data_IF_710731342043
#
_entry.id   IF_710731342043
#
_cell.length_a   1.000
_cell.length_b   1.000
_cell.length_c   1.000
_cell.angle_alpha   90.00
_cell.angle_beta   90.00
_cell.angle_gamma   90.00
#
_symmetry.space_group_name_H-M   'P 1'
#
loop_
_entity.id
_entity.type
_entity.pdbx_description
1 polymer ?
#
# COMPACT_ATOMS: atom_id res chain seq x y z
N UNK A 1 12.71 -42.24 -37.41
CA UNK A 1 12.97 -43.45 -38.06
C UNK A 1 13.06 -42.50 -39.41
N UNK A 2 13.88 -43.55 -40.21
CA UNK A 2 13.59 -42.97 -41.88
C UNK A 2 14.66 -41.24 -42.18
N UNK A 3 15.01 -41.57 -43.21
CA UNK A 3 15.53 -40.34 -43.61
C UNK A 3 16.08 -40.26 -44.95
N UNK A 4 15.61 -39.10 -45.97
CA UNK A 4 16.27 -39.03 -46.48
C UNK A 4 17.20 -37.52 -46.93
N UNK A 5 18.08 -36.61 -47.62
CA UNK A 5 18.92 -36.88 -48.81
C UNK A 5 18.14 -36.70 -50.28
N UNK A 6 18.94 -35.77 -51.27
CA UNK A 6 20.15 -35.46 -51.37
C UNK A 6 20.93 -33.97 -51.42
N UNK A 7 22.49 -34.08 -52.12
CA UNK A 7 23.23 -33.13 -51.97
C UNK A 7 23.52 -32.10 -53.43
N UNK A 8 24.09 -31.32 -53.12
CA UNK A 8 24.93 -30.69 -54.10
C UNK A 8 24.67 -30.65 -55.67
N UNK A 9 24.96 -29.34 -56.18
CA UNK A 9 26.12 -28.84 -57.02
C UNK A 9 26.18 -27.63 -57.18
N UNK A 10 27.47 -26.89 -58.07
CA UNK A 10 27.80 -26.08 -57.70
C UNK A 10 27.72 -24.24 -58.17
N UNK A 11 28.10 -23.21 -57.72
CA UNK A 11 28.34 -21.72 -58.03
C UNK A 11 28.15 -20.85 -59.80
N UNK A 12 27.42 -20.23 -59.85
CA UNK A 12 28.04 -18.71 -60.42
C UNK A 12 28.27 -17.47 -59.75
N UNK A 13 29.30 -16.84 -59.76
CA UNK A 13 29.44 -15.10 -60.04
C UNK A 13 28.49 -14.29 -59.53
N UNK A 14 29.03 -13.07 -58.37
CA UNK A 14 29.61 -11.88 -58.60
C UNK A 14 28.54 -11.05 -58.38
N UNK A 15 28.00 -10.14 -58.23
CA UNK A 15 27.82 -8.76 -57.88
C UNK A 15 27.15 -8.59 -56.60
N UNK A 16 27.17 -8.74 -55.66
CA UNK A 16 26.10 -8.55 -54.34
C UNK A 16 26.78 -7.51 -53.18
N UNK A 17 28.38 -7.06 -52.64
CA UNK A 17 29.15 -7.34 -51.99
C UNK A 17 28.96 -5.87 -51.74
N UNK A 18 27.86 -4.93 -51.76
CA UNK A 18 28.03 -3.30 -51.20
C UNK A 18 26.64 -3.00 -50.60
N UNK A 19 25.60 -3.55 -51.18
CA UNK A 19 24.12 -3.69 -50.10
C UNK A 19 24.05 -4.69 -48.94
N UNK A 20 24.72 -5.42 -49.07
CA UNK A 20 24.63 -6.33 -47.12
C UNK A 20 25.45 -5.22 -46.35
N UNK A 21 26.04 -5.05 -46.78
CA UNK A 21 26.76 -3.77 -45.60
C UNK A 21 25.93 -2.93 -45.07
N UNK A 22 25.45 -2.26 -45.29
CA UNK A 22 24.42 -1.21 -44.97
C UNK A 22 22.81 -1.86 -44.12
N UNK A 23 22.85 -2.80 -44.63
CA UNK A 23 21.93 -3.87 -43.61
C UNK A 23 21.98 -4.02 -41.83
N UNK A 24 23.08 -4.72 -41.56
CA UNK A 24 24.00 -5.08 -40.60
C UNK A 24 23.90 -4.16 -39.63
N UNK A 25 24.05 -2.93 -39.77
CA UNK A 25 24.22 -1.70 -39.07
C UNK A 25 23.04 -1.15 -38.41
N UNK A 26 21.93 -1.43 -39.16
CA UNK A 26 20.71 -1.19 -38.25
C UNK A 26 19.99 -2.25 -36.99
N UNK A 27 20.73 -3.25 -36.74
CA UNK A 27 20.38 -3.93 -35.65
C UNK A 27 20.57 -4.12 -34.19
N UNK A 28 21.55 -2.95 -34.01
CA UNK A 28 22.25 -2.79 -32.68
C UNK A 28 21.77 -1.94 -32.04
N UNK A 29 19.92 -1.59 -31.83
CA UNK A 29 18.88 -1.39 -31.45
C UNK A 29 18.83 -1.85 -29.74
N UNK A 30 19.87 -2.54 -29.39
CA UNK A 30 19.96 -3.15 -28.18
C UNK A 30 19.13 -2.02 -26.65
N UNK A 31 17.84 -2.33 -26.10
CA UNK A 31 17.73 -1.43 -25.29
C UNK A 31 18.91 -2.09 -24.27
N UNK A 32 19.78 -0.87 -24.15
CA UNK A 32 20.59 -1.31 -23.07
C UNK A 32 19.64 -1.52 -21.47
N UNK A 33 19.99 -2.59 -20.84
CA UNK A 33 19.24 -2.80 -19.71
C UNK A 33 20.55 -2.80 -18.90
N UNK A 34 20.16 -1.52 -17.75
CA UNK A 34 20.74 -0.56 -16.87
C UNK A 34 21.23 -1.61 -15.79
N UNK A 35 22.41 -1.55 -14.98
CA UNK A 35 21.73 -2.40 -13.74
C UNK A 35 21.39 -1.76 -12.58
N UNK A 36 21.08 -2.45 -11.33
CA UNK A 36 19.88 -2.51 -10.45
C UNK A 36 20.67 -2.85 -9.29
N UNK A 37 20.11 -1.63 -8.62
CA UNK A 37 20.74 -2.22 -6.90
C UNK A 37 19.43 -2.76 -6.18
N UNK A 38 18.95 -3.34 -5.73
CA UNK A 38 18.18 -4.20 -4.38
C UNK A 38 18.57 -4.21 -3.53
N UNK A 39 17.67 -3.18 -2.36
CA UNK A 39 18.06 -3.30 -0.64
C UNK A 39 16.96 -3.38 -0.47
N UNK A 40 16.65 -5.06 0.27
CA UNK A 40 15.34 -5.53 0.74
C UNK A 40 15.82 -6.04 2.00
N UNK A 41 14.78 -6.24 3.15
CA UNK A 41 15.07 -6.45 4.22
C UNK A 41 13.31 -6.75 5.06
N UNK A 42 13.17 -6.91 6.24
CA UNK A 42 11.77 -6.35 7.33
C UNK A 42 11.84 -5.01 7.56
N UNK A 43 9.97 -4.96 8.02
CA UNK A 43 9.54 -3.51 8.42
C UNK A 43 8.46 -4.15 8.99
N UNK A 44 8.23 -3.05 9.96
CA UNK A 44 6.22 -3.01 10.77
C UNK A 44 5.63 -4.58 9.93
N UNK A 45 6.05 -5.51 10.67
CA UNK A 45 5.93 -6.71 10.43
C UNK A 45 5.71 -7.64 8.74
N UNK A 46 6.23 -7.09 7.54
CA UNK A 46 6.20 -7.56 6.65
C UNK A 46 7.83 -7.39 6.05
N UNK A 47 7.80 -7.45 4.72
CA UNK A 47 8.89 -7.26 3.82
C UNK A 47 9.00 -5.75 3.55
N UNK A 48 9.97 -5.33 2.92
CA UNK A 48 10.62 -4.49 1.91
C UNK A 48 11.31 -4.91 0.97
N UNK A 49 11.39 -4.06 -0.22
CA UNK A 49 12.20 -4.52 -1.46
C UNK A 49 12.30 -2.50 -2.08
N UNK A 50 13.64 -2.21 -2.02
CA UNK A 50 13.91 -1.11 -2.64
C UNK A 50 14.98 -1.37 -4.14
N UNK A 51 14.49 -0.68 -5.31
CA UNK A 51 15.08 -1.18 -6.30
C UNK A 51 15.83 0.53 -6.85
N UNK A 52 16.90 0.35 -6.83
CA UNK A 52 17.74 1.68 -7.60
C UNK A 52 18.70 0.92 -8.85
N UNK A 53 17.95 2.09 -9.90
CA UNK A 53 19.15 2.08 -11.06
C UNK A 53 19.98 2.80 -10.91
N UNK A 54 21.43 2.57 -11.30
CA UNK A 54 22.58 2.89 -11.22
C UNK A 54 22.70 4.05 -12.20
N UNK A 55 23.20 4.64 -12.08
CA UNK A 55 23.55 6.49 -12.41
C UNK A 55 25.48 6.35 -12.53
N UNK A 56 25.77 5.87 -13.77
CA UNK A 56 26.97 5.49 -13.89
C UNK A 56 27.63 7.19 -13.44
N UNK A 57 27.40 8.18 -13.22
CA UNK A 57 28.05 9.56 -12.45
C UNK A 57 27.54 9.21 -10.69
N UNK A 58 26.69 8.13 -10.61
CA UNK A 58 26.37 8.36 -8.76
C UNK A 58 27.11 7.40 -8.19
N UNK A 59 28.38 7.69 -7.50
CA UNK A 59 28.88 6.54 -6.54
C UNK A 59 27.91 6.60 -5.32
N UNK A 60 27.28 5.31 -5.41
CA UNK A 60 26.39 4.82 -4.13
C UNK A 60 27.28 3.94 -3.12
N UNK A 61 27.00 4.98 -2.16
CA UNK A 61 27.42 3.91 -0.51
C UNK A 61 26.24 3.00 -0.03
N UNK A 62 25.99 2.05 -0.97
CA UNK A 62 24.76 0.90 -0.34
C UNK A 62 24.89 0.94 0.79
N UNK A 63 25.98 1.03 1.56
CA UNK A 63 26.17 0.60 3.28
C UNK A 63 25.53 1.61 4.04
N UNK A 64 25.56 3.31 3.77
CA UNK A 64 25.61 3.89 4.44
C UNK A 64 23.59 4.63 4.05
N UNK A 65 23.64 4.00 2.83
CA UNK A 65 21.78 4.17 2.38
C UNK A 65 21.13 2.69 2.83
N UNK A 66 21.73 2.05 3.36
CA UNK A 66 20.70 0.53 3.97
C UNK A 66 20.77 1.08 5.45
N UNK A 67 21.85 1.54 6.12
CA UNK A 67 21.87 1.82 7.61
C UNK A 67 20.72 3.20 7.85
N UNK A 68 20.39 4.23 6.99
CA UNK A 68 19.55 5.28 6.74
C UNK A 68 18.32 4.60 7.06
N UNK A 69 17.97 3.91 5.69
CA UNK A 69 16.68 3.10 6.07
C UNK A 69 16.18 2.33 6.74
N UNK A 70 17.15 1.40 7.71
CA UNK A 70 17.05 0.78 8.80
C UNK A 70 16.46 1.99 9.85
N UNK A 71 17.60 2.95 9.81
CA UNK A 71 17.19 3.84 10.85
C UNK A 71 16.05 4.51 11.07
N UNK A 72 15.42 4.80 9.49
CA UNK A 72 13.79 5.04 9.28
C UNK A 72 12.90 4.15 10.08
N UNK A 73 13.03 3.23 9.27
CA UNK A 73 12.40 1.77 9.93
C UNK A 73 12.11 1.94 11.26
N UNK A 74 12.91 2.01 11.74
CA UNK A 74 13.21 1.61 13.94
C UNK A 74 12.50 3.10 13.97
N UNK A 75 13.19 3.88 14.00
CA UNK A 75 12.28 5.66 14.41
C UNK A 75 10.88 5.28 14.02
N UNK A 76 10.13 5.25 12.71
CA UNK A 76 9.22 4.97 12.54
C UNK A 76 8.13 3.96 13.65
N UNK A 77 9.10 2.45 13.92
CA UNK A 77 8.10 1.71 15.01
C UNK A 77 8.19 2.20 16.19
N UNK A 78 9.56 3.53 17.15
CA UNK A 78 9.03 3.73 18.11
C UNK A 78 8.18 4.82 18.35
N UNK A 79 7.83 5.31 17.09
CA UNK A 79 6.15 6.47 17.37
C UNK A 79 5.36 5.59 17.01
N UNK A 80 5.16 4.52 16.03
CA UNK A 80 3.76 4.21 15.46
C UNK A 80 3.34 2.61 16.12
N UNK A 81 4.30 1.93 16.73
CA UNK A 81 4.29 0.76 16.77
C UNK A 81 3.46 0.63 17.93
N UNK A 82 2.00 0.14 17.54
CA UNK A 82 1.06 -0.29 18.65
C UNK A 82 1.41 -1.80 19.36
N UNK A 83 2.36 -2.43 19.30
CA UNK A 83 3.15 -3.48 19.39
C UNK A 83 4.05 -3.12 20.73
N UNK A 84 4.55 -1.80 20.48
CA UNK A 84 5.82 -1.03 21.57
C UNK A 84 5.02 -0.44 22.56
N UNK A 85 5.32 -0.60 23.76
CA UNK A 85 4.15 -0.58 25.13
C UNK A 85 4.92 1.28 25.14
N UNK A 86 6.22 1.07 25.05
CA UNK A 86 6.53 2.80 24.85
C UNK A 86 6.60 4.00 23.96
N UNK A 87 6.30 3.40 22.66
CA UNK A 87 6.09 4.33 21.91
C UNK A 87 4.64 5.33 21.60
N UNK A 88 5.22 6.44 21.13
CA UNK A 88 4.60 7.63 20.80
C UNK A 88 2.76 7.68 20.93
N UNK A 89 2.30 6.35 20.26
CA UNK A 89 0.65 6.02 20.24
C UNK A 89 0.71 4.75 21.35
N UNK A 90 1.29 3.98 21.71
CA UNK A 90 0.79 3.33 22.62
C UNK A 90 0.90 4.24 24.08
N UNK A 91 1.63 5.31 24.29
CA UNK A 91 1.56 6.48 25.06
C UNK A 91 0.36 7.39 25.30
N UNK A 92 0.17 8.02 24.09
CA UNK A 92 -1.21 8.46 23.50
C UNK A 92 -2.29 7.20 24.04
N UNK A 93 -2.44 6.17 23.48
CA UNK A 93 -3.40 5.61 23.94
C UNK A 93 -3.64 4.51 25.38
N UNK A 94 -2.36 4.87 26.19
CA UNK A 94 -3.08 4.41 27.74
C UNK A 94 -2.86 5.95 28.22
N UNK A 95 -2.77 6.88 27.77
CA UNK A 95 -2.67 8.22 28.49
C UNK A 95 -4.38 8.44 28.96
N UNK A 96 -4.45 8.97 30.45
CA UNK A 96 -5.99 9.54 30.49
C UNK A 96 -6.63 10.81 29.83
N UNK A 97 -7.82 11.00 29.94
CA UNK A 97 -8.45 12.46 29.55
C UNK A 97 -7.81 13.61 29.92
N UNK A 98 -7.49 14.67 28.85
CA UNK A 98 -7.08 15.59 29.02
C UNK A 98 -5.31 15.70 29.88
N UNK A 99 -4.91 14.51 29.58
CA UNK A 99 -3.43 14.48 29.56
C UNK A 99 -2.70 14.70 27.85
N UNK A 100 -1.57 15.54 28.36
CA UNK A 100 -0.70 16.42 27.26
C UNK A 100 0.54 15.65 26.65
N UNK A 101 1.04 14.80 25.65
CA UNK A 101 1.85 14.45 25.32
C UNK A 101 2.93 15.48 24.10
N UNK A 102 4.09 15.24 24.55
CA UNK A 102 5.00 15.79 23.07
C UNK A 102 4.63 14.39 22.36
N UNK A 103 4.87 14.78 20.99
CA UNK A 103 5.28 13.82 19.71
C UNK A 103 6.69 14.48 18.86
N UNK A 104 6.68 13.26 18.10
CA UNK A 104 8.01 13.84 16.80
C UNK A 104 6.83 14.78 15.73
N UNK A 105 7.31 15.17 15.16
CA UNK A 105 7.23 15.52 13.61
C UNK A 105 6.52 14.64 12.90
N UNK A 106 7.05 13.45 12.61
CA UNK A 106 6.51 12.28 11.37
C UNK A 106 5.17 11.89 12.24
N UNK A 107 4.93 11.63 13.92
CA UNK A 107 3.90 11.37 13.62
C UNK A 107 2.81 12.11 14.21
N UNK A 108 3.41 13.35 14.19
CA UNK A 108 2.37 14.48 14.20
C UNK A 108 1.81 14.60 12.67
N UNK A 109 2.19 14.77 11.88
CA UNK A 109 1.99 14.97 10.26
C UNK A 109 0.60 13.53 10.20
N UNK A 110 1.77 12.22 10.37
CA UNK A 110 0.55 11.19 10.08
C UNK A 110 -0.98 11.77 10.58
N UNK A 111 -0.85 12.14 12.13
CA UNK A 111 -2.27 12.85 12.80
C UNK A 111 -2.51 13.83 11.73
N UNK A 112 -2.11 14.57 11.32
CA UNK A 112 -2.93 15.76 10.57
C UNK A 112 -3.70 15.14 8.96
N UNK A 113 -2.98 14.18 8.66
CA UNK A 113 -3.13 13.83 7.58
C UNK A 113 -4.26 12.57 7.67
N UNK A 114 -4.39 11.87 8.90
CA UNK A 114 -5.45 11.38 9.68
C UNK A 114 -6.24 12.04 9.66
N UNK A 115 -6.41 13.15 10.64
CA UNK A 115 -7.57 13.79 10.50
C UNK A 115 -8.78 14.56 9.04
N UNK A 116 -7.45 15.07 8.57
CA UNK A 116 -7.83 15.21 6.98
C UNK A 116 -8.47 14.33 6.44
N UNK A 117 -8.06 13.35 6.20
CA UNK A 117 -8.66 12.05 5.52
C UNK A 117 -10.18 11.45 6.24
N UNK A 118 -10.10 11.60 7.77
CA UNK A 118 -11.27 11.40 7.82
C UNK A 118 -12.71 12.26 7.79
N UNK A 119 -11.50 13.54 8.32
CA UNK A 119 -13.28 14.85 7.66
C UNK A 119 -13.09 14.77 6.16
N UNK A 120 -12.41 14.61 5.34
CA UNK A 120 -12.82 14.21 3.92
C UNK A 120 -13.96 13.16 3.29
N UNK A 121 -13.53 11.98 3.60
CA UNK A 121 -14.58 10.52 3.75
C UNK A 121 -15.71 10.87 4.11
N UNK A 122 -15.95 11.67 5.21
CA UNK A 122 -17.61 12.05 6.36
C UNK A 122 -16.99 10.64 7.17
N UNK A 123 -15.73 11.12 7.95
CA UNK A 123 -15.26 9.37 8.44
C UNK A 123 -15.02 8.08 8.50
N UNK A 124 -15.51 7.52 6.64
CA UNK A 124 -14.70 6.48 6.67
C UNK A 124 -13.63 5.73 6.22
N UNK A 125 -12.97 6.70 6.75
CA UNK A 125 -11.43 6.50 7.26
C UNK A 125 -11.50 7.09 9.18
N UNK A 126 -11.23 6.33 9.92
CA UNK A 126 -10.88 7.37 11.30
C UNK A 126 -9.98 6.62 12.19
N UNK A 127 -8.67 7.12 12.02
CA UNK A 127 -7.81 6.00 13.01
C UNK A 127 -8.49 5.97 14.79
N UNK A 128 -9.15 6.27 14.92
CA UNK A 128 -9.59 6.42 16.22
C UNK A 128 -10.63 5.06 16.28
N UNK A 129 -10.33 4.36 15.56
CA UNK A 129 -11.57 2.34 15.39
C UNK A 129 -10.95 2.28 16.13
N UNK A 130 -9.72 1.96 16.51
CA UNK A 130 -8.98 0.84 17.42
C UNK A 130 -10.27 0.55 18.84
N UNK A 131 -10.37 1.10 19.63
CA UNK A 131 -11.69 0.63 20.47
C UNK A 131 -12.34 -0.42 19.63
N UNK A 132 -12.42 -0.06 18.97
CA UNK A 132 -13.61 -1.11 17.72
C UNK A 132 -13.13 -2.64 17.07
N UNK A 133 -11.71 -2.12 16.95
CA UNK A 133 -11.09 -3.15 16.35
C UNK A 133 -10.71 -4.14 17.49
N UNK A 134 -10.45 -3.38 18.50
CA UNK A 134 -10.12 -4.46 19.41
C UNK A 134 -11.86 -5.37 20.09
N UNK A 135 -12.61 -4.62 20.37
CA UNK A 135 -14.07 -5.13 20.72
C UNK A 135 -14.10 -6.37 19.21
N UNK A 136 -14.24 -6.43 18.30
CA UNK A 136 -14.79 -7.56 17.17
C UNK A 136 -13.31 -8.52 17.19
N UNK A 137 -11.84 -7.89 17.80
CA UNK A 137 -11.43 -9.02 18.14
C UNK A 137 -11.06 -10.24 19.18
N UNK A 138 -12.39 -9.23 19.98
CA UNK A 138 -11.89 -10.17 21.29
C UNK A 138 -13.30 -11.84 20.75
N UNK A 139 -12.46 -12.60 21.45
CA UNK A 139 -12.67 -14.43 21.12
C UNK A 139 -12.21 -14.77 20.26
N UNK A 140 -11.17 -14.15 19.63
CA UNK A 140 -10.20 -14.99 18.92
C UNK A 140 -9.15 -15.68 19.88
N UNK A 141 -8.46 -16.41 18.94
CA UNK A 141 -7.54 -17.53 19.55
C UNK A 141 -6.18 -16.98 19.69
N UNK A 142 -6.10 -15.69 20.15
CA UNK A 142 -4.87 -14.65 21.35
C UNK A 142 -4.46 -15.14 22.65
N UNK A 143 -4.64 -16.46 22.86
CA UNK A 143 -4.01 -16.67 24.51
C UNK A 143 -4.83 -16.48 25.40
N UNK A 144 -5.94 -16.12 25.60
CA UNK A 144 -6.54 -15.63 26.88
C UNK A 144 -8.32 -15.87 26.80
N UNK A 145 -9.08 -16.61 25.69
CA UNK A 145 -10.34 -16.97 25.42
C UNK A 145 -10.42 -18.06 24.91
N UNK A 146 -12.32 -18.53 24.79
CA UNK A 146 -12.30 -20.05 24.67
C UNK A 146 -12.43 -20.27 22.99
N UNK A 147 -12.76 -21.32 22.67
CA UNK A 147 -12.63 -21.78 21.49
C UNK A 147 -13.83 -21.39 20.18
N UNK A 148 -14.36 -20.31 20.73
CA UNK A 148 -15.73 -19.93 19.83
C UNK A 148 -15.45 -18.45 20.04
N UNK A 149 -15.29 -17.67 18.78
CA UNK A 149 -15.67 -15.67 18.41
C UNK A 149 -16.72 -15.95 17.51
N UNK A 150 -17.18 -14.65 18.21
CA UNK A 150 -18.82 -14.44 18.37
C UNK A 150 -19.18 -12.70 17.83
N UNK A 151 -19.64 -12.23 17.06
CA UNK A 151 -19.32 -10.71 17.36
C UNK A 151 -20.30 -9.89 18.22
N UNK A 152 -19.72 -9.07 18.61
CA UNK A 152 -19.62 -7.90 19.75
C UNK A 152 -21.82 -7.72 20.18
N UNK A 153 -21.99 -7.61 21.10
CA UNK A 153 -23.47 -7.69 21.00
C UNK A 153 -23.26 -5.65 20.94
N UNK A 154 -24.62 -5.60 20.26
CA UNK A 154 -25.22 -3.90 20.28
C UNK A 154 -24.77 -3.20 20.75
N UNK A 155 -25.19 -3.13 22.27
CA UNK A 155 -24.55 -2.45 23.66
C UNK A 155 -23.23 -2.05 23.73
N UNK A 156 -22.15 -3.72 23.65
CA UNK A 156 -21.14 -3.48 23.35
C UNK A 156 -20.81 -2.28 22.60
N UNK A 157 -21.52 -2.50 20.54
CA UNK A 157 -20.45 -1.51 20.04
C UNK A 157 -20.91 -0.40 20.38
N UNK A 158 -22.30 -0.16 20.58
CA UNK A 158 -22.85 1.00 21.48
C UNK A 158 -21.84 1.98 22.28
N UNK A 159 -21.40 1.35 23.22
CA UNK A 159 -20.14 1.68 24.11
C UNK A 159 -19.33 2.24 24.13
N UNK A 160 -18.17 1.17 23.06
CA UNK A 160 -17.33 1.91 22.50
C UNK A 160 -17.66 2.66 21.04
N UNK A 161 -18.70 2.97 20.66
CA UNK A 161 -18.56 3.74 19.67
C UNK A 161 -18.62 4.97 20.30
N UNK A 162 -18.95 5.32 21.60
CA UNK A 162 -18.67 6.59 22.38
C UNK A 162 -17.26 7.17 22.51
N UNK A 163 -16.04 6.20 21.82
CA UNK A 163 -14.75 6.54 21.94
C UNK A 163 -14.49 6.57 20.84
N UNK A 164 -14.75 6.58 19.75
CA UNK A 164 -14.41 6.66 18.24
C UNK A 164 -14.55 8.38 17.99
N UNK A 165 -14.21 8.81 16.92
CA UNK A 165 -14.38 10.25 16.53
C UNK A 165 -12.89 10.84 16.20
N UNK A 166 -12.16 11.46 15.01
CA UNK A 166 -11.12 11.70 15.04
C UNK A 166 -11.56 13.27 15.46
N UNK A 167 -12.60 13.80 16.07
CA UNK A 167 -13.21 15.07 15.95
C UNK A 167 -13.02 15.03 17.75
N UNK A 168 -12.03 14.17 18.46
CA UNK A 168 -12.08 14.09 19.83
C UNK A 168 -10.30 13.62 20.14
N UNK A 169 -9.24 14.00 19.09
CA UNK A 169 -7.70 14.27 18.75
C UNK A 169 -7.83 15.54 19.07
N UNK A 170 -6.98 15.64 19.53
CA UNK A 170 -6.36 17.59 19.82
C UNK A 170 -4.89 17.84 19.62
N UNK A 171 -4.32 17.82 18.37
CA UNK A 171 -3.19 18.30 18.16
C UNK A 171 -2.92 19.75 17.83
N UNK A 172 -1.57 20.47 18.86
CA UNK A 172 -1.59 21.74 18.64
C UNK A 172 -0.05 21.81 18.68
N UNK A 173 0.97 22.22 17.48
CA UNK A 173 1.84 21.65 17.19
C UNK A 173 2.57 20.09 17.14
N UNK A 174 3.54 20.16 18.02
CA UNK A 174 3.45 18.55 18.85
C UNK A 174 2.71 17.92 19.76
N UNK A 175 2.11 18.81 20.16
CA UNK A 175 1.58 18.62 21.68
C UNK A 175 0.50 17.81 21.26
N UNK A 176 0.01 16.42 21.66
CA UNK A 176 -1.34 15.49 21.09
C UNK A 176 -1.96 15.40 22.57
N UNK A 177 -3.09 15.75 22.45
CA UNK A 177 -4.18 15.26 23.34
C UNK A 177 -5.68 14.53 22.96
N UNK A 178 -6.72 13.64 24.02
CA UNK A 178 -7.66 13.59 23.57
C UNK A 178 -8.83 14.09 24.63
N UNK A 179 -10.19 14.05 23.80
CA UNK A 179 -11.07 14.58 24.95
C UNK A 179 -11.82 13.70 25.32
N UNK A 180 -11.75 12.11 25.21
CA UNK A 180 -12.60 11.52 25.11
C UNK A 180 -12.15 10.11 26.26
N UNK A 181 -12.48 9.65 27.06
CA UNK A 181 -11.84 8.39 27.82
C UNK A 181 -11.92 7.06 27.41
N UNK A 182 -10.41 6.29 26.92
CA UNK A 182 -10.95 4.90 26.79
C UNK A 182 -10.46 5.43 25.02
N UNK A 183 -10.16 6.36 24.44
CA UNK A 183 -10.52 7.01 23.33
C UNK A 183 -8.93 6.31 23.14
N UNK A 184 -8.94 5.62 22.06
CA UNK A 184 -7.86 4.91 21.04
C UNK A 184 -7.04 5.30 19.74
N UNK A 185 -6.14 5.49 19.03
CA UNK A 185 -6.01 5.56 17.57
C UNK A 185 -4.83 4.27 17.30
N UNK A 186 -5.18 3.99 16.00
CA UNK A 186 -4.30 3.05 15.10
C UNK A 186 -4.02 3.91 14.20
N UNK A 187 -2.53 4.09 13.95
CA UNK A 187 -2.62 4.60 12.19
C UNK A 187 -2.07 3.17 11.47
N UNK A 188 -1.93 1.80 11.35
CA UNK A 188 -1.57 0.96 10.75
C UNK A 188 -2.23 1.21 9.10
N UNK A 189 -3.18 2.10 8.75
CA UNK A 189 -3.81 2.07 7.86
C UNK A 189 -3.46 3.93 6.79
N UNK A 190 -2.21 4.23 7.18
CA UNK A 190 -1.80 5.80 6.96
C UNK A 190 -0.31 5.69 7.18
N UNK A 191 0.31 4.53 8.49
CA UNK A 191 1.69 4.59 8.65
C UNK A 191 3.09 4.14 7.52
N UNK A 192 2.03 2.93 6.96
CA UNK A 192 2.75 2.32 5.95
C UNK A 192 3.50 2.71 4.88
N UNK A 193 2.06 3.69 4.32
CA UNK A 193 2.31 4.59 3.39
C UNK A 193 3.51 6.26 3.55
N UNK A 194 3.29 6.50 4.68
CA UNK A 194 4.47 7.71 5.11
C UNK A 194 5.59 7.01 5.42
N UNK A 195 6.11 5.86 5.63
CA UNK A 195 7.13 4.88 5.61
C UNK A 195 7.92 4.99 4.33
N UNK A 196 7.10 4.63 3.20
CA UNK A 196 7.65 4.45 2.20
C UNK A 196 7.87 6.21 1.47
N UNK A 197 6.96 7.10 2.03
CA UNK A 197 7.29 8.49 1.65
C UNK A 197 8.81 8.67 2.18
N UNK A 198 8.72 8.60 3.89
CA UNK A 198 9.93 8.98 4.48
C UNK A 198 11.12 7.77 3.76
N UNK A 199 11.46 6.53 3.48
CA UNK A 199 12.71 6.23 2.61
C UNK A 199 12.18 6.89 1.18
N UNK A 200 11.45 7.06 0.50
CA UNK A 200 11.83 7.90 -0.32
C UNK A 200 12.42 9.39 -0.82
N UNK A 201 11.66 10.36 0.32
CA UNK A 201 12.59 11.40 0.34
C UNK A 201 13.88 11.27 1.02
N UNK A 202 14.21 10.60 1.51
CA UNK A 202 15.62 9.84 2.07
C UNK A 202 16.43 9.63 0.93
N UNK A 203 15.85 8.65 0.28
CA UNK A 203 16.94 8.33 -1.77
C UNK A 203 16.47 9.64 -2.58
N UNK A 204 16.01 10.58 -2.29
CA UNK A 204 16.28 11.81 -3.40
C UNK A 204 17.19 12.69 -1.94
N UNK A 205 17.37 12.87 -0.83
CA UNK A 205 18.37 13.07 -0.34
C UNK A 205 19.67 12.91 -0.41
N UNK A 206 19.97 12.11 -0.95
CA UNK A 206 21.11 11.41 -1.59
C UNK A 206 21.29 11.37 -3.28
N UNK A 207 20.51 12.53 -3.79
CA UNK A 207 20.48 12.49 -5.58
C UNK A 207 20.12 11.49 -6.52
N UNK A 208 19.65 10.21 -5.92
CA UNK A 208 18.80 9.54 -6.53
C UNK A 208 17.75 9.80 -7.27
N UNK A 209 17.58 9.64 -8.46
CA UNK A 209 16.16 9.64 -9.62
C UNK A 209 15.66 9.29 -10.04
N UNK A 210 15.99 7.72 -9.78
CA UNK A 210 15.53 6.70 -10.91
C UNK A 210 15.29 5.26 -10.07
N UNK A 211 14.30 5.01 -8.83
CA UNK A 211 13.74 4.30 -8.16
C UNK A 211 12.52 3.89 -7.86
N UNK A 212 12.57 2.49 -7.03
CA UNK A 212 11.35 2.51 -6.73
C UNK A 212 11.18 1.77 -4.90
N UNK A 213 10.56 2.38 -4.13
CA UNK A 213 10.54 1.45 -2.77
C UNK A 213 9.04 1.09 -2.35
N UNK A 214 9.14 -0.03 -1.75
CA UNK A 214 7.83 -0.93 -1.95
C UNK A 214 8.12 -1.07 -0.40
N UNK A 215 6.97 -1.34 0.24
CA UNK A 215 6.81 -1.83 1.50
C UNK A 215 5.36 -2.41 1.85
N UNK A 216 5.54 -3.93 2.29
CA UNK A 216 4.12 -4.30 2.39
C UNK A 216 3.28 -4.40 0.99
N UNK A 217 3.34 -4.03 -0.24
CA UNK A 217 2.41 -4.18 -1.46
C UNK A 217 1.59 -2.07 -1.52
N UNK A 218 2.27 -1.03 -0.33
CA UNK A 218 2.49 0.05 -0.88
C UNK A 218 3.71 0.56 -1.47
N UNK A 219 3.71 1.29 -2.54
CA UNK A 219 4.79 1.79 -3.26
C UNK A 219 5.17 3.08 -3.43
N UNK A 220 6.00 3.90 -4.02
CA UNK A 220 6.31 4.56 -4.20
C UNK A 220 7.46 4.94 -5.21
N UNK A 221 7.59 5.67 -6.75
CA UNK A 221 8.16 5.46 -7.50
C UNK A 221 8.73 6.69 -8.33
N UNK A 222 9.85 6.99 -8.80
CA UNK A 222 10.45 8.05 -9.51
C UNK A 222 11.03 7.63 -10.51
N UNK A 223 11.14 8.16 -11.54
CA UNK A 223 12.15 8.06 -13.12
C UNK A 223 11.79 6.78 -13.71
N UNK A 224 12.56 6.24 -15.18
CA UNK A 224 12.29 5.07 -15.36
C UNK A 224 13.44 4.02 -14.79
N UNK A 225 12.61 2.74 -14.71
CA UNK A 225 12.96 1.60 -14.86
C UNK A 225 14.73 1.38 -15.26
N UNK A 226 15.29 0.04 -15.05
CA UNK A 226 16.38 -0.06 -15.79
C UNK A 226 16.10 -0.70 -17.11
N UNK A 227 14.99 -0.23 -17.78
CA UNK A 227 14.75 -0.68 -19.35
C UNK A 227 14.41 0.58 -20.24
N UNK A 228 14.26 1.96 -19.11
CA UNK A 228 14.09 3.43 -20.01
C UNK A 228 12.29 3.37 -19.97
N UNK A 229 11.58 2.35 -19.13
CA UNK A 229 10.37 2.42 -19.34
C UNK A 229 9.60 2.99 -17.91
N UNK A 230 8.55 3.36 -17.81
CA UNK A 230 7.79 3.01 -17.11
C UNK A 230 7.89 2.38 -15.75
N UNK A 231 7.96 2.54 -13.91
CA UNK A 231 7.80 1.34 -13.31
C UNK A 231 6.30 0.76 -13.92
N UNK A 232 6.31 -0.47 -13.56
CA UNK A 232 5.24 -1.58 -14.12
C UNK A 232 4.46 -2.49 -12.64
N UNK A 233 3.73 -2.17 -11.94
CA UNK A 233 3.22 -2.70 -10.65
C UNK A 233 2.22 -3.72 -11.40
N UNK A 234 2.18 -4.92 -10.58
CA UNK A 234 0.67 -5.86 -10.52
C UNK A 234 -0.20 -5.23 -9.47
N UNK A 235 -1.30 -6.06 -9.45
CA UNK A 235 -2.57 -5.94 -8.44
C UNK A 235 -2.78 -7.35 -8.65
N UNK A 236 -2.46 -7.95 -7.86
CA UNK A 236 -3.09 -9.59 -7.47
C UNK A 236 -4.59 -9.54 -7.62
N UNK A 237 -5.25 -11.07 -8.05
CA UNK A 237 -6.27 -11.28 -7.87
C UNK A 237 -6.43 -11.21 -6.42
N UNK A 238 -7.72 -11.30 -5.70
CA UNK A 238 -8.12 -11.26 -3.93
C UNK A 238 -8.59 -12.39 -3.81
N UNK A 239 -7.81 -13.37 -3.82
CA UNK A 239 -7.95 -14.98 -3.40
C UNK A 239 -7.30 -15.33 -2.49
N UNK A 240 -7.97 -16.30 -1.61
CA UNK A 240 -7.03 -16.33 -0.32
C UNK A 240 -6.59 -17.48 -0.40
N UNK A 241 -5.24 -17.34 0.10
CA UNK A 241 -3.93 -18.24 -0.14
C UNK A 241 -3.04 -17.80 -1.55
N UNK A 242 -3.45 -16.71 -1.96
CA UNK A 242 -2.78 -16.39 -3.31
C UNK A 242 -1.40 -15.94 -2.89
N UNK A 243 -0.25 -16.05 -3.51
CA UNK A 243 0.92 -15.00 -2.77
C UNK A 243 1.36 -13.93 -3.50
N UNK A 244 2.21 -12.94 -3.21
CA UNK A 244 2.21 -11.65 -4.09
C UNK A 244 2.84 -12.26 -5.17
N UNK A 245 2.02 -11.92 -6.31
CA UNK A 245 2.81 -11.93 -7.73
C UNK A 245 2.11 -13.66 -8.48
N UNK A 246 1.92 -14.41 -7.92
CA UNK A 246 1.28 -15.28 -7.87
C UNK A 246 0.18 -15.39 -9.18
N UNK A 247 -1.31 -14.77 -9.33
CA UNK A 247 -2.42 -14.43 -9.96
C UNK A 247 -2.73 -12.97 -10.44
N UNK A 248 -2.08 -12.74 -11.25
CA UNK A 248 -1.40 -10.65 -11.61
C UNK A 248 -2.81 -10.83 -12.38
N UNK A 249 -4.13 -9.56 -11.83
CA UNK A 249 -5.37 -9.34 -12.64
C UNK A 249 -4.98 -8.32 -13.49
N UNK A 250 -3.94 -7.42 -12.90
CA UNK A 250 -3.73 -5.64 -13.91
C UNK A 250 -2.67 -5.37 -13.85
N UNK A 251 -2.16 -4.80 -14.07
CA UNK A 251 -0.61 -4.21 -14.69
C UNK A 251 -1.09 -2.68 -14.39
N UNK A 252 -0.47 -1.97 -13.64
CA UNK A 252 -0.35 -0.71 -13.56
C UNK A 252 0.74 -0.10 -13.94
N UNK A 253 1.18 1.24 -14.88
CA UNK A 253 2.05 1.85 -15.49
C UNK A 253 2.52 3.59 -14.53
N UNK A 254 2.99 3.12 -13.11
CA UNK A 254 3.54 4.21 -12.38
C UNK A 254 4.54 5.39 -13.02
N UNK A 255 4.41 6.58 -12.83
CA UNK A 255 5.16 8.07 -12.85
C UNK A 255 5.46 8.69 -12.12
N UNK A 256 6.44 8.81 -11.45
CA UNK A 256 5.98 9.86 -10.29
C UNK A 256 5.17 9.95 -9.53
N UNK A 257 4.68 8.71 -9.17
CA UNK A 257 3.41 8.85 -8.02
C UNK A 257 3.80 7.22 -7.09
N UNK A 258 2.72 7.84 -6.08
CA UNK A 258 2.88 6.33 -5.35
C UNK A 258 1.31 5.36 -5.52
N UNK A 259 1.41 4.39 -5.56
CA UNK A 259 0.09 3.67 -5.32
C UNK A 259 0.24 2.66 -3.81
N UNK A 260 -0.99 2.27 -3.40
CA UNK A 260 -1.33 1.55 -2.06
C UNK A 260 -2.59 0.79 -2.32
N UNK A 261 -2.71 -0.11 -1.79
CA UNK A 261 -3.74 -1.23 -1.49
C UNK A 261 -4.65 -1.67 -0.70
N UNK A 262 -5.76 -1.62 -0.32
CA UNK A 262 -6.12 -2.06 0.88
C UNK A 262 -7.69 -3.46 0.37
N UNK A 263 -7.44 -4.30 0.98
CA UNK A 263 -8.37 -5.42 0.82
C UNK A 263 -8.48 -6.08 1.89
N UNK A 264 -9.91 -7.03 1.86
CA UNK A 264 -10.45 -7.67 3.52
C UNK A 264 -10.30 -9.01 2.81
N UNK A 265 -10.05 -9.48 1.65
CA UNK A 265 -9.97 -11.02 1.14
C UNK A 265 -9.08 -11.89 2.09
N UNK A 266 -7.98 -11.08 2.54
CA UNK A 266 -7.05 -11.93 3.31
C UNK A 266 -6.94 -12.44 4.91
N UNK A 267 -8.00 -11.69 5.87
CA UNK A 267 -8.68 -11.61 7.09
C UNK A 267 -9.90 -11.11 7.94
N UNK A 268 -10.48 -12.49 7.63
CA UNK A 268 -12.09 -12.39 7.98
C UNK A 268 -12.47 -13.67 9.14
N UNK A 269 -13.39 -13.15 9.97
CA UNK A 269 -13.84 -13.80 11.15
C UNK A 269 -14.89 -14.51 10.43
N UNK A 270 -15.64 -15.74 10.74
CA UNK A 270 -16.50 -16.45 10.70
C UNK A 270 -17.83 -16.77 11.49
N UNK A 271 -19.06 -16.82 11.65
CA UNK A 271 -19.73 -16.70 12.86
C UNK A 271 -21.34 -16.82 11.95
N UNK A 272 -22.17 -18.45 11.89
CA UNK A 272 -23.48 -18.49 11.46
C UNK A 272 -23.26 -18.15 9.84
N UNK A 273 -22.05 -18.78 8.99
CA UNK A 273 -22.21 -19.19 8.02
C UNK A 273 -21.98 -17.35 7.37
N UNK A 274 -21.90 -16.28 7.93
CA UNK A 274 -21.48 -14.64 8.10
C UNK A 274 -19.99 -14.86 7.69
N UNK A 275 -19.89 -13.67 7.13
CA UNK A 275 -17.56 -13.32 7.13
C UNK A 275 -17.95 -11.83 7.57
N UNK A 276 -17.10 -11.83 8.93
CA UNK A 276 -16.63 -10.32 8.88
C UNK A 276 -15.08 -9.82 8.47
N UNK A 277 -15.40 -8.60 8.17
CA UNK A 277 -14.04 -8.51 7.94
C UNK A 277 -13.14 -7.57 8.96
N UNK A 278 -11.71 -8.15 9.27
CA UNK A 278 -10.63 -7.13 10.37
C UNK A 278 -10.85 -5.67 10.08
N UNK A 279 -11.31 -5.53 8.72
CA UNK A 279 -11.94 -3.76 8.51
C UNK A 279 -13.40 -3.59 9.31
N UNK A 280 -12.89 -2.27 10.32
CA UNK A 280 -14.48 -1.98 10.56
C UNK A 280 -14.68 -0.75 10.00
N UNK A 281 -16.29 -0.24 9.91
CA UNK A 281 -16.24 0.63 9.68
C UNK A 281 -16.72 1.86 10.34
N UNK A 282 -15.84 2.82 10.99
CA UNK A 282 -16.23 3.70 12.37
C UNK A 282 -17.43 4.52 12.27
N UNK A 283 -17.94 4.53 11.31
CA UNK A 283 -19.64 5.34 10.89
C UNK A 283 -20.51 4.65 11.64
N UNK A 284 -20.50 3.52 12.05
CA UNK A 284 -21.53 2.40 12.46
C UNK A 284 -21.19 1.34 13.77
N UNK A 285 -19.69 1.37 13.42
CA UNK A 285 -19.19 0.25 14.31
C UNK A 285 -19.06 -1.03 14.04
N UNK A 286 -19.58 -1.66 13.20
CA UNK A 286 -19.05 -3.03 12.59
C UNK A 286 -18.26 -3.45 11.83
N UNK A 287 -17.77 -4.41 11.79
CA UNK A 287 -16.72 -5.05 11.15
C UNK A 287 -17.40 -5.32 9.61
N UNK A 288 -16.77 -5.20 8.45
CA UNK A 288 -16.91 -4.47 7.20
C UNK A 288 -17.40 -5.44 6.38
N UNK A 289 -18.78 -5.76 6.13
CA UNK A 289 -19.52 -6.68 5.20
C UNK A 289 -19.48 -6.09 3.73
N UNK A 290 -18.86 -6.13 2.58
CA UNK A 290 -18.54 -5.29 1.24
C UNK A 290 -18.21 -6.58 0.56
N UNK A 291 -18.70 -6.34 -0.72
CA UNK A 291 -18.77 -6.79 -2.62
C UNK A 291 -17.32 -6.37 -2.69
N UNK A 292 -16.68 -5.04 -2.07
CA UNK A 292 -15.41 -4.63 -2.90
C UNK A 292 -14.23 -5.40 -2.36
N UNK A 293 -13.72 -6.59 -2.52
CA UNK A 293 -12.84 -7.40 -1.98
C UNK A 293 -11.25 -6.86 -2.17
N UNK A 294 -10.97 -5.85 -3.27
CA UNK A 294 -10.06 -4.88 -2.68
C UNK A 294 -9.82 -3.39 -3.88
N UNK A 295 -8.82 -2.58 -3.03
CA UNK A 295 -8.94 -1.43 -3.71
C UNK A 295 -7.40 -0.85 -4.16
N UNK A 296 -7.29 -0.45 -5.20
CA UNK A 296 -6.12 0.24 -5.26
C UNK A 296 -5.74 1.42 -5.52
N UNK A 297 -5.07 2.34 -5.40
CA UNK A 297 -5.18 3.85 -4.63
C UNK A 297 -3.70 4.40 -5.84
N UNK A 298 -3.71 5.29 -6.64
CA UNK A 298 -2.94 5.98 -6.66
C UNK A 298 -3.18 7.32 -6.47
N UNK A 299 -1.75 7.78 -5.92
CA UNK A 299 -1.56 9.23 -6.03
C UNK A 299 -0.37 9.98 -5.66
N UNK A 300 -0.63 11.48 -5.43
CA UNK A 300 1.14 12.01 -4.92
C UNK A 300 1.99 11.61 -3.96
N UNK A 301 1.93 10.99 -3.33
CA UNK A 301 2.17 10.47 -2.01
C UNK A 301 1.54 9.36 -1.41
N UNK A 302 2.52 8.42 -0.70
CA UNK A 302 2.29 7.32 -0.63
C UNK A 302 0.72 7.10 0.95
N UNK A 303 1.61 7.95 1.75
CA UNK A 303 0.68 8.56 2.99
C UNK A 303 -1.55 8.33 2.65
N UNK A 304 -1.25 9.18 1.55
CA UNK A 304 -2.89 9.71 0.73
C UNK A 304 -3.12 8.42 0.20
N UNK A 305 -2.32 7.55 -0.32
CA UNK A 305 -2.75 6.88 -1.26
C UNK A 305 -3.09 5.31 -0.03
N UNK A 306 -2.34 4.96 1.27
CA UNK A 306 -2.96 4.48 1.89
C UNK A 306 -4.23 4.66 2.59
N UNK A 307 -4.01 5.84 2.86
CA UNK A 307 -5.30 6.16 3.78
C UNK A 307 -6.72 5.97 3.06
N UNK A 308 -6.57 6.14 1.31
CA UNK A 308 -7.78 6.08 1.04
C UNK A 308 -8.34 4.85 0.13
N UNK A 309 -7.09 3.99 0.27
CA UNK A 309 -7.18 2.73 -0.45
C UNK A 309 -8.39 2.03 1.03
N UNK A 310 -7.87 1.96 2.35
CA UNK A 310 -8.64 1.86 3.44
C UNK A 310 -10.25 2.59 3.41
N UNK A 311 -10.41 4.09 3.01
CA UNK A 311 -11.06 4.83 2.91
C UNK A 311 -12.43 3.80 1.70
N UNK A 312 -12.30 3.75 1.04
CA UNK A 312 -12.62 3.69 -0.56
C UNK A 312 -13.14 1.86 -0.41
N UNK A 313 -12.50 1.50 1.00
CA UNK A 313 -13.18 -0.48 0.67
C UNK A 313 -14.20 -0.15 2.30
N UNK A 314 -14.72 0.98 2.76
CA UNK A 314 -15.45 1.36 3.56
C UNK A 314 -16.20 2.30 3.22
N UNK A 315 -15.93 2.95 2.23
CA UNK A 315 -17.18 3.54 1.24
C UNK A 315 -17.91 2.44 0.19
N UNK A 316 -18.86 2.70 -0.22
CA UNK A 316 -19.69 2.48 -1.13
C UNK A 316 -19.47 2.91 -2.56
N UNK A 317 -18.96 1.80 -3.82
CA UNK A 317 -18.82 2.22 -4.71
C UNK A 317 -19.00 3.55 -5.60
N UNK A 318 -19.96 3.95 -5.33
CA UNK A 318 -20.65 5.36 -5.94
C UNK A 318 -20.20 6.18 -4.65
N UNK A 319 -20.25 6.18 -3.98
CA UNK A 319 -19.53 7.35 -2.76
C UNK A 319 -18.22 7.52 -3.21
N UNK A 320 -17.37 6.37 -3.46
CA UNK A 320 -16.01 6.24 -3.74
C UNK A 320 -15.41 6.96 -4.86
N UNK A 321 -16.59 6.50 -5.84
CA UNK A 321 -15.99 7.29 -7.62
C UNK A 321 -16.17 8.76 -7.07
N UNK A 322 -17.30 9.48 -6.90
CA UNK A 322 -17.73 10.41 -6.46
C UNK A 322 -16.80 11.15 -5.61
N UNK A 323 -15.83 10.31 -4.91
CA UNK A 323 -14.87 10.40 -4.19
C UNK A 323 -13.62 10.75 -4.96
N UNK A 324 -12.98 10.04 -5.38
CA UNK A 324 -12.08 9.83 -6.89
C UNK A 324 -12.33 10.79 -7.87
N UNK A 325 -13.49 10.65 -8.39
CA UNK A 325 -13.27 11.88 -9.67
C UNK A 325 -13.11 13.25 -8.92
N UNK A 326 -13.35 13.62 -7.63
CA UNK A 326 -13.15 15.14 -7.01
C UNK A 326 -11.73 15.60 -6.83
N UNK A 327 -10.99 14.55 -6.48
CA UNK A 327 -9.48 14.82 -6.17
C UNK A 327 -8.61 14.55 -7.25
N UNK A 328 -7.84 15.95 -7.21
CA UNK A 328 -6.86 16.35 -8.30
C UNK A 328 -5.88 15.60 -8.16
N UNK A 329 -5.34 14.76 -9.08
CA UNK A 329 -4.44 13.60 -9.66
C UNK A 329 -4.08 12.49 -8.74
N UNK A 330 -5.01 11.84 -8.05
CA UNK A 330 -5.98 10.43 -7.30
C UNK A 330 -6.33 9.65 -8.97
N UNK A 331 -5.85 8.24 -8.49
CA UNK A 331 -6.54 7.35 -9.66
C UNK A 331 -7.04 6.07 -8.38
N UNK A 332 -8.30 5.27 -8.86
CA UNK A 332 -8.17 4.38 -8.00
C UNK A 332 -8.76 3.17 -9.28
N UNK A 333 -8.54 1.84 -8.56
CA UNK A 333 -9.19 0.53 -8.99
C UNK A 333 -9.69 -0.63 -8.57
N UNK A 334 -10.83 -0.45 -8.42
CA UNK A 334 -11.37 -1.81 -7.95
C UNK A 334 -11.57 -3.11 -8.01
N UNK A 335 -11.62 -3.98 -7.29
CA UNK A 335 -12.00 -5.46 -7.45
C UNK A 335 -13.23 -6.09 -6.45
N UNK A 336 -13.94 -5.85 -6.97
CA UNK A 336 -15.43 -6.65 -6.45
C UNK A 336 -15.96 -7.75 -7.00
N UNK A 337 -16.41 -8.38 -5.85
CA UNK A 337 -16.88 -9.97 -5.93
C UNK A 337 -18.32 -9.67 -6.45
N UNK A 338 -19.08 -10.56 -7.18
CA UNK A 338 -20.71 -10.58 -7.28
C UNK A 338 -21.33 -11.64 -6.41
N UNK A 339 -22.39 -11.62 -6.72
CA UNK A 339 -23.29 -12.82 -5.54
C UNK A 339 -23.26 -14.14 -6.38
N UNK A 340 -22.58 -14.33 -7.52
CA UNK A 340 -21.81 -15.97 -8.11
C UNK A 340 -20.45 -15.78 -7.63
N UNK A 341 -19.91 -15.14 -6.61
CA UNK A 341 -18.54 -15.09 -6.14
C UNK A 341 -17.60 -14.51 -7.64
N UNK A 342 -17.93 -14.23 -8.70
CA UNK A 342 -16.87 -14.31 -9.92
C UNK A 342 -16.56 -12.13 -9.35
N UNK A 343 -15.20 -12.37 -10.07
CA UNK A 343 -14.33 -11.09 -9.90
C UNK A 343 -14.97 -10.18 -10.86
N UNK A 344 -15.10 -9.15 -10.77
CA UNK A 344 -15.58 -7.84 -11.90
C UNK A 344 -14.56 -6.64 -11.16
N UNK A 345 -14.36 -5.79 -12.35
CA UNK A 345 -13.56 -4.82 -12.15
C UNK A 345 -14.04 -3.49 -12.28
N UNK A 346 -13.74 -2.34 -11.43
CA UNK A 346 -13.98 -0.70 -11.53
C UNK A 346 -13.05 -0.18 -11.48
N UNK A 347 -12.93 1.19 -12.30
CA UNK A 347 -11.76 2.15 -11.92
C UNK A 347 -11.81 3.73 -12.65
N UNK A 348 -11.48 4.71 -12.25
CA UNK A 348 -11.43 5.71 -12.57
C UNK A 348 -10.98 6.36 -13.93
N UNK A 349 -11.32 7.30 -14.93
CA UNK A 349 -11.24 7.40 -16.07
C UNK A 349 -9.46 7.32 -16.37
N UNK A 350 -8.07 7.87 -16.10
CA UNK A 350 -7.21 7.56 -16.06
C UNK A 350 -6.16 6.70 -15.62
N UNK A 351 -6.80 6.01 -14.84
CA UNK A 351 -6.29 4.39 -14.28
C UNK A 351 -5.41 3.91 -15.00
N UNK A 352 -3.77 3.96 -15.16
CA UNK A 352 -3.10 3.99 -16.34
C UNK A 352 -2.79 2.42 -16.13
N UNK A 353 -3.80 1.31 -16.97
CA UNK A 353 -3.36 0.17 -16.50
C UNK A 353 -2.60 -0.32 -18.15
N UNK A 354 -1.62 -1.22 -18.54
CA UNK A 354 -1.59 -1.47 -19.70
C UNK A 354 -0.88 -2.59 -19.10
N UNK A 355 -1.85 -3.81 -19.19
CA UNK A 355 -1.72 -5.13 -18.89
C UNK A 355 -2.80 -5.70 -17.65
N UNK A 356 -3.07 -7.05 -18.00
CA UNK A 356 -4.25 -7.70 -17.09
C UNK A 356 -5.10 -8.49 -17.99
N UNK A 357 -6.04 -9.10 -17.45
CA UNK A 357 -6.81 -10.16 -18.07
C UNK A 357 -8.46 -9.73 -18.45
#
# INVERSE_FOLDING_TARGET
MIVLVNRYFFTFFSKARHLLGFLFLLIISCSRIEPVEEISGMAWGTSYSIQIVEDSNVNMDITSIKMGIDSIINNIDEQMSTYKLNSEISLFNQMPTGAVIKVSSGFAEVINRSIYWSKLTSNAFDISVLPMIMLWRKGKNDREYENVWEPPSDFDVFMEMSKIGSNKIRLNGLNLSKTTNGQMIDVNAIAKGWGVDQIFEYLISKDLLRFMVEVGGEVRVIGANNKGYKWKIGIDRPVVGNQPGDDILAVIALNNKAMATSGNYRNFFEFDDEKYSHIVDPRNGHALQSSISSVSVLGPTCIDADALATALNVMSLDEGKALIDSLDGFEAYWIIKDSEGQFKTEFSNNMPIVGGL
#
